data_IF_498402898013
#
_entry.id   IF_498402898013
#
_cell.length_a   1.000
_cell.length_b   1.000
_cell.length_c   1.000
_cell.angle_alpha   90.00
_cell.angle_beta   90.00
_cell.angle_gamma   90.00
#
_symmetry.space_group_name_H-M   'P 1'
#
loop_
_entity.id
_entity.type
_entity.pdbx_description
1 polymer ?
#
# COMPACT_ATOMS: atom_id res chain seq x y z
N UNK A 1 -13.14 10.82 28.60
CA UNK A 1 -11.38 10.20 28.37
C UNK A 1 -11.23 8.82 27.85
N UNK A 2 -11.34 8.52 26.52
CA UNK A 2 -10.89 7.27 26.28
C UNK A 2 -9.36 6.60 26.46
N UNK A 3 -9.19 5.92 27.45
CA UNK A 3 -8.44 5.71 28.12
C UNK A 3 -7.49 4.63 26.60
N UNK A 4 -6.38 5.56 26.26
CA UNK A 4 -5.33 5.22 25.05
C UNK A 4 -4.68 3.95 25.59
N UNK A 5 -5.08 2.55 24.88
CA UNK A 5 -4.29 1.36 25.15
C UNK A 5 -2.81 1.69 24.68
N UNK A 6 -1.49 1.33 24.74
CA UNK A 6 -0.81 1.21 23.97
C UNK A 6 -1.07 0.34 22.51
N UNK A 7 -0.74 0.24 21.78
CA UNK A 7 -0.88 -0.51 20.88
C UNK A 7 0.49 -0.95 21.09
N UNK A 8 0.70 -2.14 20.59
CA UNK A 8 1.69 -2.79 20.59
C UNK A 8 2.51 -3.08 19.18
N UNK A 9 3.51 -1.75 19.33
CA UNK A 9 4.30 -1.57 18.20
C UNK A 9 5.48 -2.47 17.68
N UNK A 10 5.44 -3.62 18.36
CA UNK A 10 6.78 -3.98 17.48
C UNK A 10 8.06 -4.06 18.04
N UNK A 11 8.48 -2.74 19.13
CA UNK A 11 9.57 -2.37 19.32
C UNK A 11 10.13 -1.77 18.29
N UNK A 12 9.26 -1.19 17.01
CA UNK A 12 9.70 -0.51 15.72
C UNK A 12 9.32 0.85 15.99
N UNK A 13 10.90 2.01 15.87
CA UNK A 13 9.98 3.17 15.87
C UNK A 13 9.27 3.81 15.37
N UNK A 14 7.82 4.51 15.57
CA UNK A 14 7.02 5.19 14.46
C UNK A 14 6.28 4.52 14.39
N UNK A 15 6.16 2.85 14.38
CA UNK A 15 4.96 2.06 14.15
C UNK A 15 3.96 2.42 14.86
N UNK A 16 2.56 2.46 14.29
CA UNK A 16 1.33 2.46 15.11
C UNK A 16 0.41 1.62 14.37
N UNK A 17 0.55 0.28 14.61
CA UNK A 17 -1.19 -0.04 14.00
C UNK A 17 -2.16 0.28 14.33
N UNK A 18 -2.89 0.10 13.15
CA UNK A 18 -4.65 0.26 13.04
C UNK A 18 -5.34 -0.99 13.15
N UNK A 19 -5.69 -2.06 13.68
CA UNK A 19 -6.43 -3.39 13.00
C UNK A 19 -7.72 -3.41 12.38
N UNK A 20 -8.06 -4.02 11.24
CA UNK A 20 -8.88 -3.82 10.68
C UNK A 20 -9.19 -5.24 10.39
N UNK A 21 -10.71 -5.72 10.29
CA UNK A 21 -10.93 -7.52 9.75
C UNK A 21 -11.62 -7.04 9.00
N UNK A 22 -12.69 -5.95 8.86
CA UNK A 22 -13.67 -6.41 7.68
C UNK A 22 -13.34 -5.89 6.24
N UNK A 23 -14.06 -5.82 5.54
CA UNK A 23 -13.78 -5.51 3.68
C UNK A 23 -14.12 -3.99 3.57
N UNK A 24 -15.02 -3.46 4.09
CA UNK A 24 -15.88 -2.34 3.81
C UNK A 24 -14.89 -1.52 4.59
N UNK A 25 -14.15 -1.46 5.80
CA UNK A 25 -13.29 -0.62 6.76
C UNK A 25 -12.07 -0.50 6.07
N UNK A 26 -11.50 -1.53 5.20
CA UNK A 26 -9.78 -1.67 4.65
C UNK A 26 -10.56 -0.64 3.53
N UNK A 27 -11.87 -1.17 2.99
CA UNK A 27 -11.32 -0.49 1.27
C UNK A 27 -11.42 1.46 1.91
N UNK A 28 -12.58 1.58 2.92
CA UNK A 28 -12.79 3.18 3.51
C UNK A 28 -11.64 3.80 3.56
N UNK A 29 -10.20 2.95 4.83
CA UNK A 29 -9.52 3.50 5.45
C UNK A 29 -8.25 3.42 4.18
N UNK A 30 -8.62 2.36 3.77
CA UNK A 30 -6.93 2.23 2.53
C UNK A 30 -7.25 2.25 1.04
N UNK A 31 -8.32 1.84 0.95
CA UNK A 31 -8.59 1.84 -0.59
C UNK A 31 -7.95 2.75 -1.98
N UNK A 32 -8.22 3.82 -1.56
CA UNK A 32 -7.76 5.06 -2.16
C UNK A 32 -6.33 5.25 -2.50
N UNK A 33 -5.43 4.90 -1.26
CA UNK A 33 -4.06 4.83 -1.31
C UNK A 33 -3.67 3.63 -1.84
N UNK A 34 -4.04 2.68 -1.53
CA UNK A 34 -3.57 1.58 -1.99
C UNK A 34 -3.82 1.11 -3.68
N UNK A 35 -4.97 2.06 -3.94
CA UNK A 35 -5.38 1.80 -5.87
C UNK A 35 -4.38 3.02 -6.12
N UNK A 36 -4.01 3.68 -5.16
CA UNK A 36 -2.69 5.02 -5.74
C UNK A 36 -1.09 4.09 -6.10
N UNK A 37 -0.95 3.09 -5.86
CA UNK A 37 0.08 2.46 -6.05
C UNK A 37 -0.17 1.96 -7.21
N UNK A 38 -0.70 1.61 -8.06
CA UNK A 38 -1.25 0.95 -9.19
C UNK A 38 -0.32 1.76 -10.21
N UNK A 39 0.57 1.37 -10.93
CA UNK A 39 1.54 2.06 -11.76
C UNK A 39 2.96 2.39 -11.32
N UNK A 40 3.09 2.53 -10.06
CA UNK A 40 4.61 2.46 -9.40
C UNK A 40 5.03 1.57 -9.66
N UNK A 41 6.63 1.74 -9.27
CA UNK A 41 7.25 0.37 -9.44
C UNK A 41 7.91 0.17 -8.46
N UNK A 42 7.80 -1.19 -7.61
CA UNK A 42 8.17 -1.70 -6.18
C UNK A 42 10.09 -1.63 -6.45
N UNK A 43 10.54 -0.78 -5.36
CA UNK A 43 11.74 -0.52 -5.51
C UNK A 43 12.16 -1.16 -4.42
N UNK A 44 11.76 -1.66 -3.40
CA UNK A 44 12.24 -2.53 -1.85
C UNK A 44 11.22 -3.06 -1.40
N UNK A 45 11.47 -4.40 -1.15
CA UNK A 45 10.63 -5.08 0.28
C UNK A 45 11.74 -5.36 1.20
N UNK A 46 11.06 -5.29 2.55
CA UNK A 46 11.72 -5.60 3.82
C UNK A 46 11.09 -6.43 4.54
N UNK A 47 11.79 -7.37 5.14
CA UNK A 47 11.37 -7.82 6.31
C UNK A 47 12.06 -7.94 7.41
N UNK A 48 11.82 -8.71 8.58
CA UNK A 48 12.61 -8.29 10.18
C UNK A 48 13.05 -9.97 9.77
N UNK A 49 14.49 -9.38 10.39
CA UNK A 49 15.25 -10.79 9.81
C UNK A 49 16.12 -11.46 11.40
N UNK A 50 15.73 -12.53 11.68
CA UNK A 50 16.65 -12.92 12.91
C UNK A 50 17.75 -13.14 12.81
N UNK A 51 19.13 -12.47 13.18
CA UNK A 51 20.32 -12.60 13.02
C UNK A 51 20.69 -14.18 13.48
N UNK A 52 19.95 -14.28 14.37
CA UNK A 52 20.96 -15.28 15.13
C UNK A 52 20.38 -17.11 14.75
N UNK A 53 18.91 -16.93 14.33
CA UNK A 53 18.17 -17.82 13.63
C UNK A 53 18.54 -17.88 12.17
N UNK A 54 18.99 -17.14 11.79
CA UNK A 54 19.00 -16.72 10.26
C UNK A 54 17.49 -16.84 9.26
N UNK A 55 16.27 -16.71 9.63
CA UNK A 55 15.27 -16.71 9.62
C UNK A 55 14.05 -15.11 9.24
N UNK A 56 13.26 -15.62 8.41
CA UNK A 56 12.35 -14.44 8.61
C UNK A 56 11.81 -14.38 10.06
N UNK A 57 11.88 -12.88 10.90
CA UNK A 57 11.13 -13.06 12.33
C UNK A 57 9.38 -12.26 11.47
N UNK A 58 8.48 -12.98 11.62
CA UNK A 58 7.20 -13.16 10.90
C UNK A 58 6.20 -12.52 11.80
N UNK A 59 6.07 -11.98 12.80
CA UNK A 59 5.44 -11.13 13.72
C UNK A 59 5.33 -9.51 13.30
N UNK A 60 7.13 -8.98 12.49
CA UNK A 60 6.93 -7.87 12.60
C UNK A 60 6.05 -7.52 10.93
N UNK A 61 5.93 -6.11 10.94
CA UNK A 61 5.23 -5.92 9.33
C UNK A 61 6.28 -6.21 8.22
N UNK A 62 5.51 -6.39 6.91
CA UNK A 62 5.84 -6.43 6.21
C UNK A 62 5.77 -5.25 4.92
N UNK A 63 7.03 -4.41 4.49
CA UNK A 63 7.60 -3.83 4.16
C UNK A 63 7.76 -3.55 2.59
N UNK A 64 6.53 -2.50 1.66
CA UNK A 64 7.10 -2.38 0.27
C UNK A 64 6.63 -1.60 -0.29
N UNK A 65 8.19 -0.91 -0.38
CA UNK A 65 7.92 0.33 -1.39
C UNK A 65 7.79 0.36 -2.78
N UNK A 66 7.15 1.29 -2.93
CA UNK A 66 6.59 1.61 -4.72
C UNK A 66 7.46 3.05 -5.22
N UNK A 67 8.38 3.07 -5.30
CA UNK A 67 8.62 4.74 -5.74
C UNK A 67 8.88 5.68 -4.48
N UNK A 68 9.14 5.48 -3.49
CA UNK A 68 9.24 6.49 -2.47
C UNK A 68 7.56 6.30 -1.55
N UNK A 69 6.36 5.51 -1.85
CA UNK A 69 5.82 5.38 -1.22
C UNK A 69 5.31 3.61 -0.36
N UNK A 70 6.02 3.54 0.59
CA UNK A 70 6.00 2.36 1.32
C UNK A 70 4.59 1.88 2.06
N UNK A 71 4.08 0.54 1.91
CA UNK A 71 3.37 0.44 2.17
C UNK A 71 3.31 -0.69 3.39
N UNK A 72 2.78 -0.68 4.77
CA UNK A 72 3.78 -1.81 5.27
C UNK A 72 1.89 -2.79 6.30
N UNK A 73 3.08 -3.71 6.09
CA UNK A 73 1.59 -5.02 5.96
C UNK A 73 1.59 -5.78 7.37
N UNK A 74 0.74 -5.73 8.02
CA UNK A 74 0.87 -6.44 9.73
C UNK A 74 -0.36 -7.30 9.43
N UNK A 75 -0.19 -8.71 9.68
CA UNK A 75 -1.36 -9.45 10.25
C UNK A 75 -0.93 -10.18 11.77
N UNK A 76 -1.87 -10.12 12.83
CA UNK A 76 -1.81 -10.78 13.80
C UNK A 76 -3.74 -11.02 14.20
N UNK A 77 -3.43 -12.07 15.24
CA UNK A 77 -4.82 -13.12 15.54
C UNK A 77 -5.24 -13.76 14.44
N UNK A 78 -6.49 -14.29 14.37
CA UNK A 78 -7.19 -14.50 13.45
C UNK A 78 -6.99 -13.61 11.69
N UNK A 79 -7.74 -12.81 11.80
CA UNK A 79 -8.07 -11.95 11.05
C UNK A 79 -7.76 -10.39 11.07
N UNK A 80 -7.00 -10.25 12.07
CA UNK A 80 -6.61 -8.76 12.03
C UNK A 80 -5.53 -8.38 10.99
N UNK A 81 -5.69 -7.08 10.33
CA UNK A 81 -4.71 -6.76 9.23
C UNK A 81 -4.24 -5.06 9.74
N UNK A 82 -3.30 -4.91 9.48
CA UNK A 82 -3.27 -3.59 10.14
C UNK A 82 -2.04 -2.97 8.58
N UNK A 83 -2.86 -2.23 8.05
CA UNK A 83 -1.79 -1.12 6.94
C UNK A 83 -1.79 -0.05 7.40
N UNK A 84 -0.15 0.39 7.58
CA UNK A 84 0.14 1.98 7.69
C UNK A 84 1.31 2.35 6.59
N UNK A 85 1.69 3.58 6.90
CA UNK A 85 2.26 3.98 5.13
C UNK A 85 3.76 5.19 5.99
N UNK A 86 4.67 4.88 5.11
CA UNK A 86 5.96 5.86 5.46
C UNK A 86 6.27 5.90 6.86
N UNK A 87 5.91 4.78 7.80
CA UNK A 87 6.27 5.34 9.43
C UNK A 87 7.02 4.07 9.80
N UNK A 88 7.83 3.44 9.22
CA UNK A 88 8.81 2.31 9.42
C UNK A 88 9.69 2.96 8.99
N UNK A 89 11.08 3.37 9.29
CA UNK A 89 12.49 2.96 8.94
C UNK A 89 13.06 1.97 8.29
N UNK A 90 13.69 1.06 7.32
CA UNK A 90 13.86 -0.24 7.77
C UNK A 90 15.51 0.39 7.91
N UNK A 91 16.09 1.55 7.94
CA UNK A 91 17.34 1.72 8.23
C UNK A 91 17.66 1.98 10.20
N UNK A 92 16.52 1.63 10.52
CA UNK A 92 16.22 2.15 12.31
C UNK A 92 16.29 0.70 12.42
N UNK A 93 16.54 0.79 14.08
CA UNK A 93 16.66 -0.63 15.06
C UNK A 93 15.29 -0.96 14.69
N UNK A 94 15.56 -2.62 15.36
CA UNK A 94 13.90 -3.36 15.54
C UNK A 94 14.24 -3.81 16.67
N UNK A 95 13.78 -4.24 17.68
CA UNK A 95 13.79 -4.38 18.82
C UNK A 95 12.37 -5.42 19.69
N UNK A 96 12.73 -6.08 19.93
CA UNK A 96 11.58 -7.22 20.43
C UNK A 96 10.81 -7.13 21.97
N UNK A 97 9.77 -6.15 21.92
CA UNK A 97 9.52 -5.60 23.83
C UNK A 97 9.42 -6.67 24.62
N UNK A 98 8.76 -7.51 24.38
CA UNK A 98 8.94 -9.19 24.90
C UNK A 98 10.11 -9.91 25.32
N UNK A 99 11.46 -9.42 24.62
CA UNK A 99 12.41 -10.43 25.14
C UNK A 99 13.50 -9.84 24.58
N UNK A 100 14.67 -9.67 25.41
CA UNK A 100 15.88 -9.20 24.49
C UNK A 100 16.96 -10.26 24.20
N UNK A 101 16.30 -11.40 24.15
CA UNK A 101 16.93 -12.17 23.43
C UNK A 101 16.74 -12.54 21.77
N UNK A 102 16.37 -11.40 20.92
CA UNK A 102 16.44 -11.76 19.74
C UNK A 102 17.20 -10.16 19.20
N UNK A 103 18.11 -10.57 18.36
CA UNK A 103 19.00 -9.85 17.54
C UNK A 103 18.20 -9.61 16.27
N UNK A 104 17.46 -8.95 16.28
CA UNK A 104 16.55 -8.23 14.75
C UNK A 104 17.42 -6.93 14.04
N UNK A 105 17.20 -7.24 12.73
CA UNK A 105 17.69 -6.36 11.81
C UNK A 105 16.29 -6.28 10.56
N UNK A 106 16.39 -4.98 10.20
CA UNK A 106 15.88 -5.13 8.50
C UNK A 106 16.46 -5.96 7.59
N UNK A 107 16.04 -6.92 6.54
CA UNK A 107 16.83 -7.23 5.59
C UNK A 107 15.76 -7.09 4.32
N UNK A 108 16.76 -6.49 3.20
CA UNK A 108 16.02 -6.45 2.17
C UNK A 108 16.34 -7.56 1.05
N UNK A 109 14.84 -7.93 0.77
CA UNK A 109 14.95 -8.94 -0.33
C UNK A 109 15.39 -10.40 0.06
N UNK A 110 15.21 -10.99 1.35
CA UNK A 110 16.05 -11.87 1.66
C UNK A 110 15.32 -13.39 1.45
N UNK A 111 14.38 -13.40 0.27
CA UNK A 111 13.43 -14.59 0.06
C UNK A 111 13.82 -14.81 -1.36
N UNK A 112 14.23 -15.75 -1.45
CA UNK A 112 14.95 -15.55 -3.42
C UNK A 112 13.58 -14.85 -4.38
N UNK A 113 12.11 -15.76 -4.06
CA UNK A 113 11.20 -14.88 -4.88
C UNK A 113 10.86 -13.45 -4.74
N UNK A 114 11.22 -12.96 -3.53
CA UNK A 114 11.37 -11.73 -3.57
C UNK A 114 12.09 -10.66 -4.19
N UNK A 115 13.31 -11.71 -4.40
CA UNK A 115 14.78 -10.73 -4.67
C UNK A 115 14.52 -10.33 -6.78
N UNK A 116 13.35 -11.24 -6.43
CA UNK A 116 12.78 -11.25 -8.10
C UNK A 116 12.15 -9.96 -8.86
N UNK A 117 11.28 -9.20 -7.36
CA UNK A 117 10.45 -8.54 -7.75
C UNK A 117 10.68 -7.01 -7.74
N UNK A 118 11.73 -6.75 -7.28
CA UNK A 118 12.16 -4.63 -7.55
C UNK A 118 12.68 -4.48 -8.89
N UNK A 119 11.47 -3.37 -9.23
CA UNK A 119 12.13 -3.07 -10.32
C UNK A 119 10.60 -3.31 -11.16
N UNK A 120 9.88 -4.26 -10.95
CA UNK A 120 8.18 -4.37 -11.73
C UNK A 120 7.62 -3.40 -11.41
N UNK A 121 6.58 -3.05 -12.43
CA UNK A 121 5.53 -2.01 -12.22
C UNK A 121 4.60 -2.99 -11.82
N UNK A 122 3.76 -2.06 -10.42
CA UNK A 122 2.45 -2.78 -10.25
C UNK A 122 1.02 -2.23 -11.04
N UNK A 123 0.44 -3.62 -11.26
CA UNK A 123 -0.43 -3.52 -12.17
C UNK A 123 -1.92 -3.63 -11.69
N UNK A 124 -1.94 -4.67 -10.48
CA UNK A 124 -3.55 -4.20 -9.53
C UNK A 124 -2.73 -4.06 -8.07
N UNK A 125 -3.77 -3.72 -6.80
CA UNK A 125 -3.63 -4.00 -5.90
C UNK A 125 -5.36 -4.60 -5.31
N UNK A 126 -5.06 -5.43 -4.68
CA UNK A 126 -6.55 -6.25 -4.17
C UNK A 126 -6.59 -6.83 -2.91
N UNK A 127 -7.73 -7.05 -2.16
CA UNK A 127 -8.04 -7.20 -1.20
C UNK A 127 -8.64 -8.87 -1.60
N UNK A 128 -7.74 -9.77 -1.00
CA UNK A 128 -8.25 -11.32 -1.17
C UNK A 128 -8.69 -11.74 -0.20
N UNK A 129 -10.35 -12.02 -0.58
CA UNK A 129 -11.11 -13.16 0.68
C UNK A 129 -10.90 -14.41 0.47
N UNK A 130 -10.39 -14.81 1.75
CA UNK A 130 -10.51 -16.37 1.52
C UNK A 130 -11.85 -16.95 1.52
N UNK A 131 -11.88 -17.96 0.67
CA UNK A 131 -13.30 -18.87 1.12
C UNK A 131 -12.93 -20.42 0.39
N UNK A 132 -12.65 -20.71 1.65
CA UNK A 132 -12.48 -22.24 1.52
C UNK A 132 -13.37 -23.54 2.11
N UNK A 133 -13.54 -24.42 2.49
CA UNK A 133 -14.28 -25.14 2.80
C UNK A 133 -15.73 -24.57 3.90
N UNK A 134 -16.92 -25.79 4.08
CA UNK A 134 -18.03 -24.99 5.14
C UNK A 134 -16.79 -25.53 6.40
N UNK A 135 -16.77 -24.27 7.12
CA UNK A 135 -16.23 -24.88 8.92
C UNK A 135 -14.94 -24.48 8.65
N UNK A 136 -14.01 -24.00 8.15
CA UNK A 136 -13.07 -23.74 7.86
C UNK A 136 -12.60 -22.42 8.63
N UNK A 137 -12.22 -22.19 9.55
CA UNK A 137 -12.02 -20.49 10.20
C UNK A 137 -11.76 -19.77 9.86
N UNK A 138 -11.10 -19.95 8.55
CA UNK A 138 -10.23 -18.78 7.86
C UNK A 138 -11.20 -18.04 6.96
N UNK A 139 -12.25 -18.40 7.01
CA UNK A 139 -13.53 -18.04 6.11
C UNK A 139 -13.33 -16.63 6.10
N UNK A 140 -13.49 -15.59 5.06
CA UNK A 140 -13.85 -14.19 5.43
C UNK A 140 -12.73 -13.52 5.93
N UNK A 141 -11.58 -14.12 6.37
CA UNK A 141 -10.07 -13.25 6.52
C UNK A 141 -9.79 -12.84 5.02
N UNK A 142 -8.76 -11.55 4.93
CA UNK A 142 -8.26 -10.83 3.96
C UNK A 142 -6.85 -10.67 3.83
N UNK A 143 -6.47 -11.36 2.99
CA UNK A 143 -4.65 -11.06 2.20
C UNK A 143 -4.63 -9.65 1.73
N UNK A 144 -3.62 -9.39 1.56
CA UNK A 144 -3.36 -7.81 0.29
C UNK A 144 -2.70 -8.85 -0.90
N UNK A 145 -3.33 -8.53 -1.88
CA UNK A 145 -2.81 -8.98 -3.23
C UNK A 145 -2.25 -7.85 -3.97
N UNK A 146 -0.71 -8.00 -4.62
CA UNK A 146 0.11 -7.05 -5.37
C UNK A 146 0.21 -7.89 -6.56
N UNK A 147 -0.46 -7.29 -7.91
CA UNK A 147 -0.38 -8.34 -9.08
C UNK A 147 0.91 -7.24 -9.68
N UNK A 148 1.79 -8.00 -10.51
CA UNK A 148 2.71 -7.93 -11.59
C UNK A 148 2.15 -8.17 -13.12
N UNK A 149 3.08 -8.19 -13.66
CA UNK A 149 3.15 -8.35 -15.29
C UNK A 149 2.51 -10.54 -15.08
N UNK A 150 3.23 -11.11 -14.58
CA UNK A 150 3.92 -12.35 -14.79
C UNK A 150 3.75 -12.75 -13.54
N UNK A 151 3.72 -12.52 -12.35
CA UNK A 151 3.43 -13.14 -11.04
C UNK A 151 2.80 -12.19 -9.90
N UNK A 152 2.29 -12.70 -8.93
CA UNK A 152 1.22 -11.80 -7.83
C UNK A 152 2.27 -11.63 -6.60
N UNK A 153 2.53 -11.03 -5.59
CA UNK A 153 2.78 -11.12 -4.15
C UNK A 153 1.59 -10.82 -3.43
N UNK A 154 1.47 -11.76 -1.96
CA UNK A 154 0.55 -12.14 -1.45
C UNK A 154 1.36 -11.74 -0.17
N UNK A 155 0.55 -10.91 0.99
CA UNK A 155 0.89 -11.09 2.14
C UNK A 155 -0.17 -11.62 3.25
N UNK A 156 -0.60 -12.41 3.64
CA UNK A 156 -1.86 -13.23 4.52
C UNK A 156 -1.48 -13.14 5.25
N UNK A 157 -2.11 -13.71 6.54
CA UNK A 157 -2.13 -14.22 8.04
C UNK A 157 -1.79 -15.34 8.09
N UNK A 158 -0.78 -16.17 8.20
CA UNK A 158 -0.02 -17.68 8.56
C UNK A 158 -0.35 -18.27 9.80
N UNK A 159 -1.23 -17.78 10.77
CA UNK A 159 -1.67 -18.03 11.78
C UNK A 159 -1.16 -17.61 13.06
N UNK A 160 -1.54 -15.98 12.91
CA UNK A 160 -0.92 -14.78 13.80
C UNK A 160 0.13 -14.42 13.95
N UNK A 161 0.83 -14.64 12.29
CA UNK A 161 1.69 -13.75 11.62
C UNK A 161 1.63 -13.22 10.43
N UNK A 162 2.73 -13.09 9.89
CA UNK A 162 2.27 -12.92 8.62
C UNK A 162 3.24 -14.41 7.91
N UNK A 163 2.70 -14.09 6.59
CA UNK A 163 3.16 -15.56 5.64
C UNK A 163 2.81 -14.69 4.54
N UNK A 164 4.01 -15.47 3.09
CA UNK A 164 3.69 -14.27 1.77
C UNK A 164 3.95 -15.28 0.77
N UNK A 165 3.56 -15.60 -0.20
CA UNK A 165 3.77 -16.60 -1.37
C UNK A 165 3.78 -15.27 -2.53
N UNK A 166 5.23 -15.65 -3.27
CA UNK A 166 5.18 -15.16 -5.04
C UNK A 166 4.53 -16.05 -5.97
N UNK A 167 3.86 -15.62 -6.74
CA UNK A 167 3.21 -16.51 -7.44
C UNK A 167 1.67 -16.29 -7.46
N UNK A 168 0.63 -17.03 -8.28
CA UNK A 168 -0.60 -16.86 -8.55
C UNK A 168 -0.80 -17.26 -6.75
N UNK A 169 -2.21 -16.57 -6.44
CA UNK A 169 -2.73 -16.92 -5.54
C UNK A 169 -3.82 -18.11 -5.73
N UNK A 170 -4.06 -18.75 -4.31
CA UNK A 170 -4.43 -19.81 -4.11
C UNK A 170 -6.01 -19.30 -4.51
N UNK A 171 -6.56 -20.76 -5.22
CA UNK A 171 -7.53 -20.54 -6.35
C UNK A 171 -8.90 -19.98 -5.40
N UNK A 172 -9.17 -20.31 -4.25
CA UNK A 172 -9.94 -20.33 -3.34
C UNK A 172 -10.26 -18.45 -2.64
N UNK A 173 -8.85 -17.99 -3.10
CA UNK A 173 -9.62 -16.41 -2.76
C UNK A 173 -10.42 -16.12 -3.11
N UNK A 174 -11.10 -15.25 -2.97
CA UNK A 174 -12.07 -14.02 -3.92
C UNK A 174 -11.42 -12.85 -3.97
N UNK A 175 -10.87 -12.12 -5.23
CA UNK A 175 -10.25 -11.20 -5.21
C UNK A 175 -11.45 -9.67 -5.39
N UNK A 176 -11.26 -8.65 -4.54
CA UNK A 176 -11.66 -7.58 -4.71
C UNK A 176 -10.86 -6.54 -5.12
N UNK A 177 -10.61 -6.15 -6.65
CA UNK A 177 -10.07 -5.40 -6.51
C UNK A 177 -9.94 -3.73 -6.53
N UNK A 178 -9.02 -3.03 -5.75
CA UNK A 178 -8.94 -1.90 -5.54
C UNK A 178 -8.74 -1.07 -6.87
N UNK A 179 -10.41 0.20 -6.95
CA UNK A 179 -9.85 0.76 -7.96
C UNK A 179 -9.87 2.13 -7.83
N UNK A 180 -9.02 2.89 -8.80
CA UNK A 180 -9.01 4.27 -7.99
C UNK A 180 -10.63 4.33 -8.79
N UNK A 181 -10.41 5.59 -7.96
CA UNK A 181 -12.26 6.55 -8.19
C UNK A 181 -11.62 7.11 -9.53
N UNK A 182 -12.34 7.02 -10.47
CA UNK A 182 -12.19 7.85 -11.40
C UNK A 182 -13.02 9.23 -11.29
N UNK A 183 -12.02 9.96 -11.15
CA UNK A 183 -12.05 11.71 -10.89
C UNK A 183 -13.16 11.86 -12.04
N UNK A 184 -14.18 12.51 -12.00
CA UNK A 184 -14.88 12.77 -13.49
C UNK A 184 -14.00 14.01 -13.79
N UNK A 185 -13.95 14.58 -14.92
CA UNK A 185 -13.21 15.06 -15.69
C UNK A 185 -14.27 16.68 -15.35
N UNK A 186 -13.21 17.24 -14.63
CA UNK A 186 -14.46 18.57 -15.06
C UNK A 186 -14.89 19.02 -16.02
N UNK A 187 -16.26 19.93 -16.06
CA UNK A 187 -16.53 20.32 -17.35
C UNK A 187 -15.69 21.31 -17.69
N UNK A 188 -15.39 21.24 -18.82
CA UNK A 188 -14.51 21.88 -19.82
C UNK A 188 -15.72 23.47 -19.71
N UNK A 189 -15.10 24.73 -19.35
CA UNK A 189 -16.38 25.45 -18.69
C UNK A 189 -16.46 26.15 -20.70
N UNK A 190 -17.38 26.48 -20.88
CA UNK A 190 -17.68 26.85 -22.10
C UNK A 190 -17.40 27.84 -22.78
N UNK A 191 -16.27 27.97 -23.40
CA UNK A 191 -15.47 29.14 -24.31
C UNK A 191 -16.44 30.28 -24.91
N UNK A 192 -15.97 31.38 -23.65
CA UNK A 192 -16.41 32.59 -24.08
C UNK A 192 -16.17 32.91 -25.52
N UNK A 193 -17.11 33.48 -26.64
CA UNK A 193 -17.25 33.91 -27.79
C UNK A 193 -16.35 35.06 -27.61
N UNK A 194 -15.50 35.18 -29.21
CA UNK A 194 -14.66 36.58 -29.08
C UNK A 194 -15.71 37.85 -29.58
N UNK A 195 -15.43 39.10 -29.25
CA UNK A 195 -15.48 39.92 -29.38
C UNK A 195 -15.07 40.71 -30.37
N UNK A 196 -15.78 40.61 -31.44
CA UNK A 196 -15.15 41.25 -32.87
C UNK A 196 -15.97 43.10 -33.27
N UNK A 197 -15.61 43.59 -32.62
CA UNK A 197 -15.90 45.02 -32.39
C UNK A 197 -15.74 45.56 -33.62
N UNK A 198 -16.56 45.91 -34.86
CA UNK A 198 -16.30 46.88 -35.57
C UNK A 198 -15.31 47.62 -35.92
N UNK A 199 -14.69 48.12 -37.00
CA UNK A 199 -14.41 49.23 -37.56
C UNK A 199 -15.11 50.06 -37.87
N UNK A 200 -14.81 51.01 -38.09
CA UNK A 200 -15.55 52.46 -38.89
C UNK A 200 -14.14 53.32 -39.21
N UNK A 201 -14.63 53.94 -40.43
CA UNK A 201 -13.35 54.73 -41.31
C UNK A 201 -13.55 55.97 -41.13
N UNK A 202 -11.75 56.29 -40.95
CA UNK A 202 -11.73 58.58 -41.64
C UNK A 202 -11.93 59.02 -41.18
N UNK A 203 -11.21 60.19 -40.44
CA UNK A 203 -10.30 61.04 -41.37
C UNK A 203 -9.18 61.72 -40.96
N UNK A 204 -8.09 62.55 -41.52
CA UNK A 204 -7.39 63.46 -40.92
C UNK A 204 -7.70 64.68 -40.18
N UNK A 205 -6.65 65.76 -40.02
CA UNK A 205 -5.41 65.61 -40.99
C UNK A 205 -3.92 66.58 -39.88
N UNK A 206 -3.27 66.27 -39.72
CA UNK A 206 -1.80 66.65 -39.25
C UNK A 206 -1.63 68.80 -39.31
N UNK A 207 -0.65 68.60 -38.11
CA UNK A 207 0.39 68.92 -38.13
C UNK A 207 1.25 69.01 -37.27
N UNK A 208 2.73 69.24 -37.96
CA UNK A 208 4.15 69.14 -36.43
C UNK A 208 4.28 70.21 -36.43
N UNK A 209 5.65 70.33 -35.63
CA UNK A 209 6.67 71.13 -35.06
C UNK A 209 6.56 71.37 -33.42
N UNK A 210 7.63 70.88 -32.73
CA UNK A 210 9.60 71.10 -32.20
C UNK A 210 9.56 70.22 -31.51
#
# INVERSE_FOLDING_TARGET
MAHNRPVFDFGIPGYQPTWLHARPDIETAHGARLAALVGRTLTRVWLVWDLDEDEWFADCPVLLDFAGEQVEVNHQKFDDLSITWNSVSPGGPVAWPASDDFRLAWRAEPLPGLAALPGRRLREVALLEWRGATGDLANGSLALGFAFADTDLVVYNGLDENALTVGPPDPRYRRHPLRRANRPLAPVPPGGAADLGRNRPLEGPFPTKI
#
